data_IF_522905490722
#
_entry.id   IF_522905490722
#
_cell.length_a   1.000
_cell.length_b   1.000
_cell.length_c   1.000
_cell.angle_alpha   90.00
_cell.angle_beta   90.00
_cell.angle_gamma   90.00
#
_symmetry.space_group_name_H-M   'P 1'
#
loop_
_entity.id
_entity.type
_entity.pdbx_description
1 polymer ?
#
# COMPACT_ATOMS: atom_id res chain seq x y z
N UNK A 1 3.35 24.06 -13.77
CA UNK A 1 2.96 22.79 -13.24
C UNK A 1 1.47 23.01 -12.31
N UNK A 2 0.70 21.93 -12.50
CA UNK A 2 -0.50 21.98 -11.76
C UNK A 2 0.00 21.38 -10.27
N UNK A 3 -0.17 22.31 -9.38
CA UNK A 3 -0.15 21.53 -7.92
C UNK A 3 -0.45 19.96 -7.67
N UNK A 4 0.38 19.35 -7.18
CA UNK A 4 -0.39 18.09 -6.40
C UNK A 4 -1.09 18.29 -5.51
N UNK A 5 -1.82 17.40 -5.00
CA UNK A 5 -3.32 17.76 -4.37
C UNK A 5 -2.37 17.34 -2.74
N UNK A 6 -1.82 17.08 -2.81
CA UNK A 6 -0.72 16.60 -0.98
C UNK A 6 -0.14 17.82 -1.01
N UNK A 7 0.60 18.78 -1.95
CA UNK A 7 1.27 20.21 -2.01
C UNK A 7 0.54 21.37 -1.87
N UNK A 8 -0.69 21.38 -2.21
CA UNK A 8 -2.14 22.03 -1.70
C UNK A 8 -2.66 21.37 -0.67
N UNK A 9 -2.61 20.76 -0.12
CA UNK A 9 -3.09 20.51 1.04
C UNK A 9 -2.04 20.81 2.47
N UNK A 10 -0.81 20.58 2.76
CA UNK A 10 0.30 21.12 3.47
C UNK A 10 0.17 22.47 2.82
N UNK A 11 0.05 23.62 1.76
CA UNK A 11 0.02 25.25 1.78
C UNK A 11 -1.50 25.28 2.34
N UNK A 12 -2.60 24.67 2.37
CA UNK A 12 -3.72 24.79 3.16
C UNK A 12 -3.36 24.82 4.60
N UNK A 13 -3.02 23.68 4.89
CA UNK A 13 -2.60 23.31 6.44
C UNK A 13 -1.73 24.42 7.11
N UNK A 14 -0.67 25.00 6.10
CA UNK A 14 0.46 26.13 6.63
C UNK A 14 -0.48 27.77 6.65
N UNK A 15 -0.88 27.73 6.02
CA UNK A 15 -1.60 28.74 6.00
C UNK A 15 -3.00 29.04 6.80
N UNK A 16 -3.69 27.55 7.32
CA UNK A 16 -4.76 27.35 8.14
C UNK A 16 -3.96 27.84 10.08
N UNK A 17 -2.82 27.08 9.68
CA UNK A 17 -2.15 26.91 11.23
C UNK A 17 -2.11 28.04 11.78
N UNK A 18 -2.36 29.33 11.74
CA UNK A 18 -1.86 30.74 12.44
C UNK A 18 -3.37 30.31 13.36
N UNK A 19 -4.52 30.21 12.88
CA UNK A 19 -5.96 30.09 13.21
C UNK A 19 -6.22 28.84 13.91
N UNK A 20 -5.56 27.77 13.68
CA UNK A 20 -5.92 26.83 15.01
C UNK A 20 -4.97 27.24 16.26
N UNK A 21 -3.77 27.63 16.15
CA UNK A 21 -2.74 27.41 17.28
C UNK A 21 -3.43 29.17 17.99
N UNK A 22 -4.11 29.72 16.85
CA UNK A 22 -4.78 31.25 18.29
C UNK A 22 -5.82 30.39 18.85
N UNK A 23 -6.94 29.22 18.39
CA UNK A 23 -8.32 28.58 19.08
C UNK A 23 -8.27 27.22 19.42
N UNK A 24 -7.41 26.74 19.26
CA UNK A 24 -6.96 25.52 20.11
C UNK A 24 -5.62 25.32 20.30
N UNK A 25 -4.72 26.18 20.91
CA UNK A 25 -3.58 26.32 21.18
C UNK A 25 -2.95 24.54 21.57
N UNK A 26 -3.96 23.75 22.86
CA UNK A 26 -3.52 23.09 24.02
C UNK A 26 -3.98 21.73 23.07
N UNK A 27 -5.04 21.49 21.82
CA UNK A 27 -4.92 20.60 20.95
C UNK A 27 -4.07 20.65 20.12
N UNK A 28 -3.79 21.42 19.36
CA UNK A 28 -2.23 21.71 18.61
C UNK A 28 -1.29 20.64 19.13
N UNK A 29 -0.86 21.65 20.62
CA UNK A 29 0.22 20.81 21.29
C UNK A 29 0.33 19.69 21.35
N UNK A 30 -0.96 18.46 21.26
CA UNK A 30 -1.12 16.95 22.13
C UNK A 30 -1.35 16.53 20.13
N UNK A 31 -1.37 16.81 19.17
CA UNK A 31 -2.01 16.59 17.87
C UNK A 31 -0.78 16.20 16.87
N UNK A 32 -1.46 15.16 15.79
CA UNK A 32 -0.35 15.66 14.51
C UNK A 32 -0.86 15.56 13.35
N UNK A 33 -0.71 16.73 12.36
CA UNK A 33 -1.70 16.81 11.21
C UNK A 33 -0.30 16.54 9.92
N UNK A 34 -1.51 16.42 9.19
CA UNK A 34 -0.66 15.93 7.51
C UNK A 34 -1.87 15.45 6.77
N UNK A 35 -1.53 14.43 5.82
CA UNK A 35 -2.52 14.03 4.63
C UNK A 35 -2.09 12.64 4.77
N UNK A 36 -2.88 11.76 4.72
CA UNK A 36 -2.44 10.24 5.21
C UNK A 36 -3.75 9.36 4.82
N UNK A 37 -3.52 8.40 3.90
CA UNK A 37 -4.98 7.53 3.62
C UNK A 37 -5.35 6.94 2.19
N UNK A 38 -6.32 6.85 2.07
CA UNK A 38 -6.70 6.28 0.83
C UNK A 38 -6.86 6.87 -0.38
N UNK A 39 -6.62 8.42 -0.50
CA UNK A 39 -6.50 9.57 -1.44
C UNK A 39 -5.23 8.94 -2.19
N UNK A 40 -5.42 9.43 -4.38
CA UNK A 40 -4.46 9.05 -4.96
C UNK A 40 -3.25 9.91 -4.47
N UNK A 41 -3.54 10.92 -3.79
CA UNK A 41 -2.99 12.49 -3.70
C UNK A 41 -1.41 11.81 -2.37
N UNK A 42 -1.98 10.96 -1.67
CA UNK A 42 -1.57 10.52 -0.44
C UNK A 42 -0.20 9.57 -1.47
N UNK A 43 -0.12 9.31 -2.48
CA UNK A 43 0.79 8.06 -3.39
C UNK A 43 1.68 9.47 -4.52
N UNK A 44 0.98 10.42 -4.61
CA UNK A 44 1.56 11.30 -5.77
C UNK A 44 1.02 11.17 -7.11
N UNK A 45 0.01 10.49 -7.15
CA UNK A 45 -0.46 9.39 -8.76
C UNK A 45 -1.61 10.04 -8.96
N UNK A 46 -2.23 11.35 -8.41
CA UNK A 46 -3.77 12.34 -8.97
C UNK A 46 -3.26 13.10 -9.85
N UNK A 47 -4.40 13.07 -10.72
CA UNK A 47 -4.32 13.37 -11.85
C UNK A 47 -5.48 14.34 -12.58
N UNK A 48 -6.05 14.74 -13.38
CA UNK A 48 -7.18 15.22 -13.86
C UNK A 48 -8.37 14.72 -13.60
N UNK A 49 -8.32 13.53 -13.91
CA UNK A 49 -9.61 12.30 -13.21
C UNK A 49 -9.89 12.42 -12.12
N UNK A 50 -8.59 12.09 -10.64
CA UNK A 50 -9.04 12.34 -9.51
C UNK A 50 -9.45 13.67 -9.31
N UNK A 51 -10.03 14.51 -9.61
CA UNK A 51 -10.28 15.64 -9.32
C UNK A 51 -12.17 15.36 -9.24
N UNK A 52 -12.44 14.42 -10.41
CA UNK A 52 -13.93 14.02 -10.12
C UNK A 52 -14.78 14.33 -8.30
N UNK A 53 -14.26 13.85 -7.84
CA UNK A 53 -14.61 13.47 -6.35
C UNK A 53 -13.40 13.08 -5.53
N UNK A 54 -14.06 13.23 -3.91
CA UNK A 54 -12.67 13.36 -3.12
C UNK A 54 -11.73 14.02 -3.14
N UNK A 55 -10.82 15.23 -3.99
CA UNK A 55 -9.99 15.70 -4.29
C UNK A 55 -10.13 17.26 -3.70
N UNK A 56 -9.10 17.54 -3.67
CA UNK A 56 -8.85 19.36 -2.90
C UNK A 56 -7.83 19.32 -1.70
N UNK A 57 -8.13 20.53 -1.33
CA UNK A 57 -7.11 21.03 0.04
C UNK A 57 -7.88 20.83 1.18
N UNK A 58 -7.38 19.94 2.07
CA UNK A 58 -7.78 19.35 2.91
C UNK A 58 -6.41 18.15 3.98
N UNK A 59 -6.79 18.55 5.20
CA UNK A 59 -5.76 17.89 6.40
C UNK A 59 -6.79 17.26 7.18
N UNK A 60 -6.15 15.60 7.83
CA UNK A 60 -5.94 15.08 8.72
C UNK A 60 -5.53 15.96 9.97
N UNK A 61 -6.53 16.32 11.18
CA UNK A 61 -5.30 16.26 12.53
C UNK A 61 -6.13 15.28 13.33
N UNK A 62 -5.08 14.41 13.47
CA UNK A 62 -5.01 13.04 14.61
C UNK A 62 -4.81 13.80 15.81
N UNK A 63 -5.78 13.74 16.61
CA UNK A 63 -6.08 14.05 18.26
C UNK A 63 -6.10 12.93 19.27
N UNK A 64 -5.28 12.62 20.37
CA UNK A 64 -5.55 11.84 20.71
C UNK A 64 -7.43 11.40 21.70
N UNK A 65 -7.21 10.71 21.27
CA UNK A 65 -9.11 10.18 21.63
C UNK A 65 -9.47 10.26 22.52
N UNK A 66 -9.33 10.44 23.90
CA UNK A 66 -9.56 10.98 25.14
C UNK A 66 -9.99 12.75 25.03
N UNK A 67 -9.13 13.25 24.32
CA UNK A 67 -9.02 14.66 23.66
C UNK A 67 -9.85 15.22 22.77
N UNK A 68 -9.99 14.39 22.22
CA UNK A 68 -10.92 14.58 20.87
C UNK A 68 -12.48 14.47 21.08
N UNK A 69 -12.95 13.81 22.18
CA UNK A 69 -14.07 13.41 22.98
C UNK A 69 -14.40 14.38 23.78
N UNK A 70 -13.53 14.93 24.64
CA UNK A 70 -13.62 16.16 25.46
C UNK A 70 -13.97 17.38 24.35
N UNK A 71 -12.95 17.62 23.67
CA UNK A 71 -13.20 18.60 22.80
C UNK A 71 -13.86 19.02 21.39
N UNK A 72 -14.12 18.10 21.31
CA UNK A 72 -14.60 17.61 19.45
C UNK A 72 -15.31 19.38 18.99
N UNK A 73 -16.90 19.76 19.85
CA UNK A 73 -17.64 20.52 19.40
C UNK A 73 -16.49 21.94 18.91
N UNK A 74 -15.16 22.20 20.06
CA UNK A 74 -14.43 23.21 20.14
C UNK A 74 -13.97 23.02 18.62
N UNK A 75 -13.36 22.06 18.51
CA UNK A 75 -12.25 21.44 17.18
C UNK A 75 -12.72 21.65 16.19
N UNK A 76 -14.43 21.79 16.02
CA UNK A 76 -15.26 21.58 15.12
C UNK A 76 -15.67 22.72 14.47
N UNK A 77 -16.11 23.85 15.40
CA UNK A 77 -16.02 25.35 15.28
C UNK A 77 -14.50 26.04 14.64
N UNK A 78 -13.69 25.55 14.91
CA UNK A 78 -12.69 26.06 14.10
C UNK A 78 -12.42 25.74 12.99
N UNK A 79 -12.68 24.59 12.88
CA UNK A 79 -12.73 23.77 11.43
C UNK A 79 -13.77 24.32 10.24
N UNK A 80 -15.03 24.70 10.65
CA UNK A 80 -15.96 25.30 10.20
C UNK A 80 -15.81 26.80 10.06
N UNK A 81 -15.02 27.48 10.82
CA UNK A 81 -13.93 28.73 10.33
C UNK A 81 -13.34 28.68 9.49
N UNK A 82 -12.39 27.69 8.90
CA UNK A 82 -11.59 27.78 7.74
C UNK A 82 -12.13 28.10 6.41
N UNK A 83 -11.54 28.44 5.37
CA UNK A 83 -11.79 29.08 4.28
C UNK A 83 -12.81 28.07 3.22
N UNK A 84 -14.30 28.34 2.56
CA UNK A 84 -14.38 27.39 1.61
C UNK A 84 -13.57 26.97 0.68
N UNK A 85 -12.75 27.99 0.35
CA UNK A 85 -11.95 27.40 -1.26
C UNK A 85 -10.54 27.98 -0.73
N UNK A 86 -9.74 27.20 -1.07
CA UNK A 86 -8.15 27.88 -1.46
C UNK A 86 -7.82 27.20 -2.75
N UNK A 87 -6.61 28.46 -3.38
CA UNK A 87 -6.16 28.47 -4.34
C UNK A 87 -7.38 28.06 -5.84
N UNK A 88 -8.63 28.22 -5.96
CA UNK A 88 -9.63 28.27 -6.14
C UNK A 88 -10.05 26.78 -6.53
N UNK A 89 -10.22 25.93 -5.23
CA UNK A 89 -9.90 24.66 -5.28
C UNK A 89 -11.31 24.45 -3.86
N UNK A 90 -11.98 23.73 -4.32
CA UNK A 90 -12.73 24.03 -2.83
C UNK A 90 -12.22 22.96 -2.13
N UNK A 91 -12.25 23.47 -0.48
CA UNK A 91 -11.66 22.73 0.79
C UNK A 91 -12.68 21.72 1.09
N UNK A 92 -11.87 20.53 1.43
CA UNK A 92 -12.68 19.67 1.67
C UNK A 92 -12.71 19.39 3.06
N UNK A 93 -13.26 20.72 4.15
CA UNK A 93 -12.95 20.51 5.61
C UNK A 93 -14.11 20.24 6.28
N UNK A 94 -15.16 20.77 5.60
CA UNK A 94 -16.49 20.69 6.04
C UNK A 94 -17.42 19.19 6.38
N UNK A 95 -17.77 19.07 7.36
CA UNK A 95 -18.41 17.69 7.69
C UNK A 95 -19.02 16.44 6.64
N UNK A 96 -19.78 17.36 5.63
CA UNK A 96 -20.42 16.56 4.93
C UNK A 96 -19.63 15.96 3.78
N UNK A 97 -18.05 16.80 3.49
CA UNK A 97 -16.81 16.25 2.40
C UNK A 97 -15.71 15.47 3.61
N UNK A 98 -15.76 15.42 4.41
CA UNK A 98 -14.87 14.62 4.97
C UNK A 98 -14.63 13.08 4.94
N UNK A 99 -15.99 12.15 4.94
CA UNK A 99 -16.16 10.60 4.83
C UNK A 99 -15.77 10.05 5.66
N UNK A 100 -14.92 10.87 6.65
CA UNK A 100 -14.06 10.25 7.67
C UNK A 100 -12.54 9.95 7.38
N UNK A 101 -12.13 10.88 6.08
CA UNK A 101 -10.59 10.61 5.86
C UNK A 101 -10.02 12.29 5.82
N UNK A 102 -11.05 13.13 5.94
CA UNK A 102 -9.91 14.50 6.91
C UNK A 102 -10.95 14.67 8.08
N UNK A 103 -10.27 16.17 8.23
CA UNK A 103 -10.60 16.62 9.63
C UNK A 103 -10.08 16.21 10.66
N UNK A 104 -10.72 16.36 12.00
CA UNK A 104 -10.43 15.77 13.37
C UNK A 104 -10.53 14.47 13.25
N UNK A 105 -9.66 13.61 13.64
CA UNK A 105 -10.19 12.19 13.63
C UNK A 105 -9.46 11.90 14.92
N UNK A 106 -9.64 10.89 15.90
CA UNK A 106 -8.88 10.16 16.67
C UNK A 106 -7.34 9.88 16.48
N UNK A 107 -6.86 9.86 16.79
CA UNK A 107 -5.23 9.18 16.84
C UNK A 107 -5.22 7.96 16.32
N UNK A 108 -5.31 6.88 17.58
CA UNK A 108 -5.96 5.14 17.63
C UNK A 108 -6.85 5.19 16.84
N UNK A 109 -7.66 5.75 16.99
CA UNK A 109 -8.90 5.48 15.50
C UNK A 109 -8.65 5.30 14.50
N UNK A 110 -7.75 6.38 14.40
CA UNK A 110 -7.00 6.47 12.60
C UNK A 110 -6.13 4.96 12.19
N UNK A 111 -5.34 4.39 12.73
CA UNK A 111 -5.04 3.28 12.76
C UNK A 111 -5.40 2.00 13.17
N UNK A 112 -6.08 2.13 13.96
CA UNK A 112 -7.55 0.96 14.33
C UNK A 112 -8.10 0.07 13.22
N UNK A 113 -8.66 1.59 12.32
CA UNK A 113 -9.73 1.28 10.79
C UNK A 113 -8.66 0.69 10.09
N UNK A 114 -7.02 0.73 9.45
CA UNK A 114 -6.39 0.23 8.64
C UNK A 114 -6.04 -1.36 9.23
N UNK A 115 -5.54 -1.28 10.57
CA UNK A 115 -5.00 -2.58 11.04
C UNK A 115 -5.75 -3.49 11.82
N UNK A 116 -6.72 -2.57 12.15
CA UNK A 116 -7.69 -3.52 13.27
C UNK A 116 -7.55 -3.63 14.79
N UNK A 117 -6.28 -2.71 15.27
CA UNK A 117 -6.43 -2.78 16.45
C UNK A 117 -5.58 -1.35 16.79
N UNK A 118 -5.55 -1.30 17.94
CA UNK A 118 -4.90 0.36 18.43
C UNK A 118 -3.88 0.65 18.64
N UNK A 119 -2.39 -0.26 18.14
CA UNK A 119 -1.16 -0.45 18.83
C UNK A 119 -0.43 -1.20 17.27
N UNK A 120 0.67 -0.80 17.20
CA UNK A 120 1.29 -1.38 16.14
C UNK A 120 1.67 -3.09 16.65
N UNK A 121 0.97 -3.97 15.25
CA UNK A 121 1.39 -5.01 15.20
C UNK A 121 2.10 -5.82 16.22
N UNK A 122 2.22 -6.67 17.14
CA UNK A 122 3.28 -7.17 17.93
C UNK A 122 3.62 -8.64 17.96
N UNK A 123 2.58 -9.43 16.99
CA UNK A 123 2.89 -10.61 16.79
C UNK A 123 2.87 -11.06 15.48
N UNK A 124 3.35 -12.19 14.87
CA UNK A 124 3.12 -12.33 13.24
C UNK A 124 1.73 -12.71 12.54
N UNK A 125 0.76 -12.97 13.83
CA UNK A 125 -0.89 -13.09 13.34
C UNK A 125 -1.10 -11.94 13.34
N UNK A 126 -0.99 -10.76 13.74
CA UNK A 126 -1.53 -9.84 13.88
C UNK A 126 -0.64 -9.31 12.49
N UNK A 127 0.32 -9.13 12.07
CA UNK A 127 0.39 -8.67 10.85
C UNK A 127 0.37 -9.54 9.58
N UNK A 128 -0.12 -10.51 9.72
CA UNK A 128 -0.69 -11.69 8.43
C UNK A 128 -1.74 -10.71 8.61
N UNK A 129 -3.04 -10.87 9.39
CA UNK A 129 -4.25 -9.96 9.50
C UNK A 129 -4.11 -8.75 8.67
N UNK A 130 -3.51 -8.17 8.58
CA UNK A 130 -3.10 -6.49 7.89
C UNK A 130 -3.41 -6.86 6.25
N UNK A 131 -4.24 -6.58 5.96
CA UNK A 131 -3.74 -6.51 4.08
C UNK A 131 -2.79 -5.49 3.96
N UNK A 132 -1.59 -5.97 2.98
CA UNK A 132 -0.69 -5.24 2.67
C UNK A 132 -1.07 -3.68 2.07
N UNK A 133 -2.34 -3.38 1.29
CA UNK A 133 -2.81 -2.29 1.12
C UNK A 133 -2.91 -1.27 2.31
N UNK A 134 -3.23 -1.66 3.03
CA UNK A 134 -3.73 -1.20 4.57
C UNK A 134 -2.26 -0.46 5.07
N UNK A 135 -1.60 -1.31 5.33
CA UNK A 135 0.00 -0.58 5.93
C UNK A 135 0.45 0.74 5.10
N UNK A 136 0.27 0.31 3.54
CA UNK A 136 0.59 1.24 2.84
C UNK A 136 0.02 2.20 3.26
N UNK A 137 -1.55 2.52 3.17
CA UNK A 137 -2.54 3.39 3.36
C UNK A 137 -2.04 4.27 4.65
N UNK A 138 -1.42 3.73 5.70
CA UNK A 138 -1.57 4.60 7.54
C UNK A 138 -0.44 4.93 7.03
N UNK A 139 0.88 4.54 6.17
CA UNK A 139 1.84 5.39 6.29
C UNK A 139 2.68 5.62 5.41
N UNK A 140 1.52 6.25 4.18
CA UNK A 140 1.99 6.80 2.84
C UNK A 140 1.40 8.58 3.26
N UNK A 141 1.47 9.05 2.11
CA UNK A 141 1.08 10.47 2.51
C UNK A 141 2.54 11.31 3.15
N UNK A 142 1.79 12.35 4.06
CA UNK A 142 2.81 13.50 4.53
C UNK A 142 2.26 13.56 6.06
N UNK A 143 3.38 13.53 6.60
CA UNK A 143 2.55 14.28 8.29
C UNK A 143 3.32 16.23 7.99
N UNK A 144 2.86 16.56 8.24
CA UNK A 144 2.89 18.30 8.76
C UNK A 144 3.63 18.84 9.50
N UNK A 145 2.85 18.16 10.54
CA UNK A 145 3.16 18.70 11.99
C UNK A 145 2.87 17.22 12.60
N UNK A 146 3.66 17.18 13.63
CA UNK A 146 3.77 16.23 14.71
C UNK A 146 4.31 16.52 16.40
N UNK A 147 3.35 17.55 17.14
CA UNK A 147 4.19 17.79 18.35
C UNK A 147 4.03 17.14 20.12
N UNK A 148 2.82 16.55 19.49
CA UNK A 148 3.36 15.12 20.68
C UNK A 148 4.03 13.81 20.56
N UNK A 149 4.37 13.83 19.02
CA UNK A 149 5.53 12.81 18.62
C UNK A 149 4.63 11.19 18.35
N UNK A 150 3.44 11.18 18.82
CA UNK A 150 2.73 10.05 18.96
C UNK A 150 2.14 9.35 17.65
N UNK A 151 1.70 10.36 16.68
CA UNK A 151 1.62 9.76 15.13
C UNK A 151 2.75 9.23 14.49
N UNK A 152 3.66 9.93 14.85
CA UNK A 152 4.94 10.02 14.13
C UNK A 152 5.58 8.31 14.62
N UNK A 153 5.68 8.32 15.85
CA UNK A 153 6.44 6.95 16.33
C UNK A 153 5.56 5.72 15.93
N UNK A 154 4.16 5.66 15.78
CA UNK A 154 3.57 4.33 15.52
C UNK A 154 3.85 4.55 14.04
N UNK A 155 3.90 5.55 12.68
CA UNK A 155 3.93 5.20 11.59
C UNK A 155 5.52 4.65 11.37
N UNK A 156 6.56 5.43 11.61
CA UNK A 156 7.58 4.69 11.84
C UNK A 156 8.11 3.50 12.63
N UNK A 157 7.12 3.12 13.23
CA UNK A 157 7.52 1.30 14.13
C UNK A 157 6.36 0.50 12.85
N UNK A 158 6.02 1.34 11.88
CA UNK A 158 5.27 0.25 10.92
C UNK A 158 5.97 0.43 9.92
N UNK A 159 6.73 1.78 9.58
CA UNK A 159 8.12 1.72 8.78
C UNK A 159 8.94 0.84 8.55
N UNK A 160 9.67 0.47 9.60
CA UNK A 160 10.69 -0.43 10.24
C UNK A 160 10.11 -1.62 9.30
N UNK A 161 9.17 -1.72 8.82
CA UNK A 161 8.53 -2.68 8.12
C UNK A 161 7.91 -4.01 8.57
N UNK A 162 7.99 -5.48 7.76
CA UNK A 162 7.14 -6.47 8.46
C UNK A 162 8.47 -6.94 9.74
N UNK A 163 8.45 -7.56 10.74
CA UNK A 163 9.09 -8.70 11.03
C UNK A 163 9.99 -9.78 10.36
N UNK A 164 10.79 -10.06 9.82
CA UNK A 164 11.29 -10.86 8.81
C UNK A 164 10.84 -12.33 8.36
N UNK A 165 10.56 -12.70 9.73
CA UNK A 165 9.90 -14.20 9.74
C UNK A 165 8.13 -14.19 8.35
N UNK A 166 7.73 -12.93 8.76
CA UNK A 166 6.68 -12.42 8.46
C UNK A 166 7.02 -11.85 7.06
N UNK A 167 7.72 -11.31 6.42
CA UNK A 167 8.24 -11.46 4.89
C UNK A 167 8.55 -12.32 4.59
N UNK A 168 9.26 -13.33 5.02
CA UNK A 168 9.46 -14.48 4.21
C UNK A 168 8.64 -15.78 4.10
N UNK A 169 7.54 -15.84 4.59
CA UNK A 169 6.12 -16.23 4.77
C UNK A 169 5.44 -15.81 3.77
N UNK A 170 5.59 -14.57 3.56
CA UNK A 170 4.67 -13.93 2.22
C UNK A 170 5.42 -13.99 1.21
N UNK A 171 6.62 -13.68 0.88
CA UNK A 171 7.52 -14.34 -0.18
C UNK A 171 7.34 -15.43 -0.84
N UNK A 172 7.14 -16.82 0.09
CA UNK A 172 6.94 -18.25 0.21
C UNK A 172 5.66 -18.56 -0.22
N UNK A 173 4.66 -17.82 0.29
CA UNK A 173 3.36 -17.81 -0.57
C UNK A 173 3.58 -16.89 -1.95
N UNK A 174 3.71 -16.07 -2.34
CA UNK A 174 4.05 -15.43 -3.57
C UNK A 174 4.70 -16.28 -4.77
N UNK A 175 5.81 -17.23 -4.31
CA UNK A 175 6.68 -18.06 -5.07
C UNK A 175 5.69 -18.50 -5.35
N UNK A 176 4.50 -19.46 -4.65
CA UNK A 176 3.92 -20.87 -5.14
C UNK A 176 2.89 -20.15 -6.24
N UNK A 177 2.05 -19.11 -5.98
CA UNK A 177 0.97 -18.04 -6.23
C UNK A 177 1.77 -17.93 -7.88
N UNK A 178 2.73 -17.67 -8.06
CA UNK A 178 3.58 -17.25 -9.06
C UNK A 178 3.67 -17.92 -10.11
N UNK A 179 4.14 -19.68 -9.25
CA UNK A 179 4.79 -20.93 -10.03
C UNK A 179 3.41 -21.54 -10.67
N UNK A 180 2.49 -21.64 -9.79
CA UNK A 180 0.66 -21.83 -9.82
C UNK A 180 0.18 -21.79 -11.13
N UNK A 181 -0.20 -20.00 -10.91
CA UNK A 181 -0.52 -19.16 -11.90
C UNK A 181 -0.01 -19.02 -13.10
N UNK A 182 1.03 -18.50 -13.28
CA UNK A 182 2.25 -18.33 -14.24
C UNK A 182 2.73 -19.18 -15.14
N UNK A 183 3.73 -20.08 -14.34
CA UNK A 183 4.48 -21.07 -14.78
C UNK A 183 3.78 -22.22 -15.41
N UNK A 184 2.45 -22.81 -14.59
CA UNK A 184 1.89 -23.96 -14.46
C UNK A 184 0.52 -24.16 -15.17
N UNK A 185 -0.37 -22.84 -14.71
CA UNK A 185 -1.62 -23.01 -15.03
C UNK A 185 -2.07 -22.47 -16.45
N UNK A 186 -1.36 -21.01 -16.78
CA UNK A 186 -1.72 -20.48 -17.86
C UNK A 186 -1.06 -21.08 -18.65
N UNK A 187 -0.04 -21.59 -19.17
CA UNK A 187 0.60 -22.40 -20.45
C UNK A 187 -0.67 -23.51 -20.94
N UNK A 188 -1.28 -24.54 -19.97
CA UNK A 188 -2.45 -25.23 -19.88
C UNK A 188 -3.61 -24.47 -20.68
N UNK A 189 -3.95 -23.65 -20.02
CA UNK A 189 -4.77 -22.88 -20.08
C UNK A 189 -5.02 -22.60 -21.81
N UNK A 190 -3.72 -21.92 -21.82
CA UNK A 190 -3.60 -21.78 -23.94
C UNK A 190 -3.62 -22.93 -24.81
N UNK A 191 -3.31 -24.17 -23.88
CA UNK A 191 -3.08 -25.10 -24.92
C UNK A 191 -4.58 -25.67 -25.24
N UNK A 192 -5.73 -25.24 -24.12
CA UNK A 192 -6.74 -25.98 -24.12
C UNK A 192 -7.94 -25.26 -24.75
N UNK A 193 -7.06 -23.62 -25.15
CA UNK A 193 -8.13 -22.77 -25.95
C UNK A 193 -8.98 -22.19 -24.89
N UNK A 194 -8.77 -22.10 -23.60
CA UNK A 194 -9.68 -21.71 -22.61
C UNK A 194 -9.10 -20.10 -22.57
N UNK A 195 -9.89 -19.21 -22.85
CA UNK A 195 -9.27 -18.07 -23.10
C UNK A 195 -9.80 -16.98 -20.99
N UNK A 196 -10.95 -17.59 -20.95
CA UNK A 196 -11.30 -17.26 -19.51
C UNK A 196 -10.46 -17.73 -18.21
N UNK A 197 -10.09 -18.82 -18.58
CA UNK A 197 -9.05 -19.26 -17.47
C UNK A 197 -8.05 -19.12 -17.85
N UNK A 198 -7.10 -18.52 -18.73
CA UNK A 198 -5.96 -17.90 -19.22
C UNK A 198 -6.00 -16.71 -18.60
N UNK A 199 -6.87 -15.63 -18.61
CA UNK A 199 -7.03 -14.00 -18.11
C UNK A 199 -7.06 -14.53 -16.59
N UNK A 200 -7.61 -15.32 -16.31
CA UNK A 200 -7.66 -15.49 -14.69
C UNK A 200 -6.17 -15.58 -14.03
N UNK A 201 -5.93 -16.50 -14.99
CA UNK A 201 -4.40 -17.49 -14.20
C UNK A 201 -3.57 -16.37 -14.35
N UNK A 202 -3.09 -15.18 -15.70
CA UNK A 202 -2.43 -14.08 -15.93
C UNK A 202 -3.09 -13.11 -14.66
N UNK A 203 -4.35 -12.62 -14.68
CA UNK A 203 -4.34 -11.83 -13.60
C UNK A 203 -3.67 -11.96 -12.33
N UNK A 204 -3.86 -13.29 -11.66
CA UNK A 204 -3.50 -13.84 -10.40
C UNK A 204 -1.76 -14.20 -10.04
N UNK A 205 -0.80 -14.22 -11.48
CA UNK A 205 0.14 -14.14 -11.32
C UNK A 205 0.46 -12.64 -11.41
N UNK A 206 -0.17 -11.83 -11.84
CA UNK A 206 0.18 -10.21 -11.56
C UNK A 206 0.07 -9.76 -10.74
N UNK A 207 -1.35 -9.81 -9.69
CA UNK A 207 -1.06 -9.32 -8.28
C UNK A 207 0.41 -10.23 -7.53
N UNK A 208 0.25 -11.62 -7.57
CA UNK A 208 1.52 -12.03 -6.71
C UNK A 208 2.51 -11.72 -7.34
N UNK A 209 3.18 -11.39 -8.43
CA UNK A 209 4.60 -10.65 -9.24
C UNK A 209 4.32 -9.19 -8.71
N UNK A 210 3.67 -8.44 -8.37
CA UNK A 210 3.52 -6.88 -7.66
C UNK A 210 3.63 -6.89 -6.56
N UNK A 211 2.88 -8.38 -5.46
CA UNK A 211 3.08 -8.10 -4.44
C UNK A 211 5.01 -8.55 -4.11
N UNK A 212 5.33 -9.66 -5.23
CA UNK A 212 6.52 -9.96 -4.72
C UNK A 212 7.46 -8.82 -4.88
N UNK A 213 7.23 -8.24 -6.22
CA UNK A 213 8.34 -6.75 -5.89
C UNK A 213 8.08 -5.91 -5.03
N UNK A 214 7.29 -5.38 -4.33
CA UNK A 214 6.58 -4.64 -3.31
C UNK A 214 7.45 -5.31 -2.26
N UNK A 215 7.52 -6.59 -1.59
CA UNK A 215 8.23 -7.51 -0.91
C UNK A 215 9.56 -7.32 -0.72
N UNK A 216 10.15 -7.64 -1.84
CA UNK A 216 11.59 -7.60 -2.52
C UNK A 216 12.55 -6.42 -2.27
N UNK A 217 11.76 -5.49 -2.61
CA UNK A 217 11.63 -3.88 -2.12
C UNK A 217 11.69 -3.35 -1.03
N UNK A 218 11.40 -4.42 0.29
CA UNK A 218 10.65 -4.05 1.56
C UNK A 218 9.61 -2.79 1.45
N UNK A 219 9.11 -2.23 0.63
CA UNK A 219 7.45 -1.06 0.93
C UNK A 219 6.75 -1.98 0.52
N UNK A 220 5.01 -1.56 1.46
CA UNK A 220 3.76 -2.37 1.44
C UNK A 220 3.22 -1.89 0.19
N UNK A 221 2.61 -3.14 -0.75
CA UNK A 221 2.13 -2.63 -1.55
C UNK A 221 0.67 -1.74 -1.52
N UNK A 222 0.07 -0.85 -2.24
CA UNK A 222 -0.66 -0.42 -2.14
C UNK A 222 -1.47 -1.07 -2.86
N UNK A 223 -3.21 -0.43 -2.47
CA UNK A 223 -4.19 -1.02 -3.59
C UNK A 223 -3.88 -0.70 -4.83
N UNK A 224 -4.93 -2.30 -5.39
CA UNK A 224 -4.00 -2.98 -6.42
C UNK A 224 -4.21 -1.95 -7.44
N UNK A 225 -5.08 -0.43 -7.79
CA UNK A 225 -5.77 -0.03 -8.85
C UNK A 225 -4.12 1.16 -9.03
N UNK A 226 -3.06 1.24 -7.91
CA UNK A 226 -2.28 2.17 -7.97
C UNK A 226 -0.76 1.05 -7.96
N UNK A 227 -0.77 -0.13 -7.78
CA UNK A 227 0.38 -0.59 -7.26
C UNK A 227 1.22 -1.02 -8.99
N UNK A 228 0.68 -0.95 -9.94
CA UNK A 228 1.07 -1.00 -10.90
C UNK A 228 2.13 0.45 -11.36
N UNK A 229 1.62 1.28 -11.15
CA UNK A 229 2.16 2.94 -11.28
C UNK A 229 3.15 3.37 -10.23
N UNK A 230 3.10 2.72 -9.00
CA UNK A 230 4.12 2.63 -8.10
C UNK A 230 5.29 1.74 -8.06
N UNK A 231 4.97 0.69 -8.95
CA UNK A 231 5.83 -0.51 -9.57
C UNK A 231 6.98 -0.16 -10.08
N UNK A 232 7.33 0.62 -11.08
CA UNK A 232 8.39 1.09 -11.68
C UNK A 232 9.40 2.07 -10.90
N UNK A 233 8.83 2.34 -9.77
CA UNK A 233 9.23 3.06 -8.88
C UNK A 233 10.61 2.60 -7.66
N UNK A 234 10.32 1.19 -7.92
CA UNK A 234 10.43 0.26 -6.86
C UNK A 234 12.17 0.30 -6.79
N UNK A 235 13.10 0.02 -6.02
CA UNK A 235 14.57 0.01 -6.39
C UNK A 235 14.88 -1.63 -6.99
N UNK A 236 13.92 -2.58 -6.50
CA UNK A 236 14.21 -3.69 -6.82
C UNK A 236 13.23 -4.63 -7.56
N UNK A 237 13.39 -5.34 -8.59
CA UNK A 237 12.38 -6.28 -9.89
C UNK A 237 11.13 -5.00 -10.10
N UNK A 238 11.61 -3.75 -9.98
CA UNK A 238 10.29 -3.08 -10.21
C UNK A 238 10.32 -2.68 -12.15
N UNK A 239 11.64 -2.40 -12.62
CA UNK A 239 11.33 -2.07 -14.00
C UNK A 239 10.63 -3.83 -14.34
N UNK A 240 11.13 -4.91 -14.26
CA UNK A 240 10.84 -6.05 -14.58
C UNK A 240 9.43 -6.07 -14.57
N UNK A 241 8.95 -6.08 -12.77
CA UNK A 241 7.05 -6.23 -13.04
C UNK A 241 6.40 -5.07 -14.11
N UNK A 242 7.03 -3.91 -14.26
CA UNK A 242 6.38 -3.00 -15.27
C UNK A 242 6.26 -3.19 -16.56
N UNK A 243 7.27 -4.46 -17.04
CA UNK A 243 7.46 -4.72 -17.89
C UNK A 243 6.70 -5.95 -18.74
N UNK A 244 6.98 -6.91 -17.25
CA UNK A 244 6.01 -8.08 -17.63
C UNK A 244 4.06 -7.98 -17.34
N UNK A 245 4.24 -6.81 -16.46
CA UNK A 245 2.62 -6.26 -16.24
C UNK A 245 2.02 -5.72 -17.85
N UNK A 246 3.21 -4.60 -18.23
CA UNK A 246 2.61 -4.37 -19.48
C UNK A 246 2.11 -5.40 -20.61
N UNK A 247 3.37 -6.20 -21.51
CA UNK A 247 3.53 -7.31 -21.73
C UNK A 247 1.61 -8.20 -21.30
N UNK A 248 1.27 -8.44 -20.24
CA UNK A 248 0.55 -9.15 -19.66
C UNK A 248 -0.91 -8.04 -20.22
N UNK A 249 -1.16 -7.12 -20.12
CA UNK A 249 -2.04 -6.10 -20.36
C UNK A 249 -2.27 -6.26 -21.40
N UNK A 250 -1.26 -5.90 -22.35
CA UNK A 250 -1.31 -6.03 -23.85
C UNK A 250 -1.88 -7.31 -24.89
N UNK A 251 -1.93 -8.42 -23.58
CA UNK A 251 -2.14 -9.81 -24.51
C UNK A 251 -3.21 -9.96 -25.03
N UNK A 252 -3.52 -10.64 -26.16
CA UNK A 252 -4.98 -11.12 -26.84
C UNK A 252 -4.75 -12.90 -26.35
N UNK A 253 -5.75 -12.74 -25.93
CA UNK A 253 -5.47 -14.28 -24.58
C UNK A 253 -6.50 -15.64 -25.44
N UNK A 254 -7.26 -14.88 -26.65
CA UNK A 254 -7.47 -15.85 -27.82
C UNK A 254 -7.27 -16.08 -28.49
N UNK A 255 -4.89 -15.36 -29.10
CA UNK A 255 -4.52 -15.72 -29.18
C UNK A 255 -3.39 -16.74 -28.64
N UNK A 256 -3.31 -18.21 -29.35
CA UNK A 256 -2.39 -18.98 -28.84
C UNK A 256 -0.86 -18.07 -28.26
N UNK A 257 -0.67 -17.84 -29.73
CA UNK A 257 0.93 -17.50 -30.00
C UNK A 257 1.46 -16.24 -28.93
N UNK A 258 0.48 -15.24 -29.19
CA UNK A 258 0.40 -14.05 -28.11
C UNK A 258 0.56 -14.21 -26.73
N UNK A 259 -0.56 -15.39 -26.25
CA UNK A 259 -0.20 -15.98 -25.26
C UNK A 259 0.92 -16.79 -24.96
N UNK A 260 1.38 -17.20 -25.43
CA UNK A 260 2.82 -17.97 -25.05
C UNK A 260 4.16 -17.22 -25.42
N UNK A 261 3.92 -15.59 -25.88
CA UNK A 261 4.47 -14.32 -25.85
C UNK A 261 4.73 -13.63 -24.15
N UNK A 262 3.23 -14.00 -23.78
CA UNK A 262 3.08 -13.19 -22.19
C UNK A 262 3.85 -14.88 -21.13
N UNK A 263 3.72 -15.95 -21.62
CA UNK A 263 4.42 -17.23 -21.22
C UNK A 263 5.78 -16.69 -20.85
N UNK A 264 6.71 -16.68 -21.96
CA UNK A 264 7.90 -16.04 -21.79
C UNK A 264 8.21 -15.11 -21.10
N UNK A 265 7.65 -13.66 -21.14
CA UNK A 265 7.48 -13.10 -20.22
C UNK A 265 7.46 -13.15 -18.49
N UNK A 266 6.43 -13.78 -18.38
CA UNK A 266 6.65 -14.90 -16.93
C UNK A 266 7.65 -15.64 -16.43
N UNK A 267 7.96 -16.55 -17.25
CA UNK A 267 9.12 -17.13 -17.18
C UNK A 267 10.74 -16.19 -16.96
N UNK A 268 10.62 -15.45 -17.81
CA UNK A 268 11.61 -14.48 -17.17
C UNK A 268 11.91 -13.68 -16.53
N UNK A 269 10.52 -13.40 -15.65
CA UNK A 269 10.32 -12.33 -14.31
C UNK A 269 10.86 -13.57 -13.66
N UNK A 270 10.32 -15.07 -13.47
CA UNK A 270 10.59 -15.60 -12.49
C UNK A 270 11.61 -16.03 -12.43
N UNK A 271 12.54 -16.18 -13.67
CA UNK A 271 14.42 -16.22 -12.98
C UNK A 271 14.57 -14.77 -12.62
N UNK A 272 14.04 -13.56 -13.28
CA UNK A 272 14.82 -12.73 -12.02
C UNK A 272 14.11 -12.64 -10.75
N UNK A 273 13.09 -12.42 -10.56
CA UNK A 273 12.95 -13.20 -9.11
C UNK A 273 13.45 -14.00 -8.16
N UNK A 274 13.86 -15.48 -8.99
CA UNK A 274 14.82 -16.88 -8.55
C UNK A 274 16.18 -15.71 -8.12
N UNK A 275 16.82 -15.34 -8.93
CA UNK A 275 18.49 -14.56 -8.96
C UNK A 275 18.28 -13.06 -8.10
N UNK A 276 16.81 -12.66 -7.80
CA UNK A 276 16.72 -11.98 -6.50
C UNK A 276 16.81 -12.68 -5.07
N UNK A 277 16.25 -13.73 -4.93
CA UNK A 277 15.94 -14.81 -4.33
C UNK A 277 17.49 -14.83 -3.81
N UNK A 278 18.12 -15.14 -4.10
CA UNK A 278 19.45 -15.52 -4.06
C UNK A 278 20.58 -14.39 -3.31
N UNK A 279 20.47 -13.09 -4.06
CA UNK A 279 20.88 -12.23 -4.07
C UNK A 279 20.52 -11.52 -2.56
N UNK A 280 19.15 -11.57 -1.95
CA UNK A 280 18.78 -11.76 -0.30
C UNK A 280 19.09 -12.17 0.10
N UNK A 281 19.60 -13.79 -0.14
CA UNK A 281 20.14 -14.45 0.99
C UNK A 281 18.31 -15.26 1.55
N UNK A 282 17.93 -15.21 0.21
CA UNK A 282 16.42 -16.32 0.74
C UNK A 282 16.10 -17.24 0.49
N UNK A 283 16.73 -17.33 -0.75
CA UNK A 283 16.43 -19.12 -1.50
C UNK A 283 17.86 -19.64 -2.33
N UNK A 284 18.33 -20.49 -1.89
CA UNK A 284 20.07 -21.04 -2.75
C UNK A 284 18.92 -21.93 -4.25
N UNK A 285 17.69 -21.81 -4.34
CA UNK A 285 17.06 -22.50 -5.72
C UNK A 285 18.07 -22.17 -6.84
N UNK A 286 18.60 -23.36 -8.08
CA UNK A 286 19.05 -22.66 -8.80
C UNK A 286 18.23 -23.37 -9.93
N UNK A 287 17.10 -23.29 -10.23
CA UNK A 287 15.76 -23.31 -10.95
C UNK A 287 14.70 -21.91 -11.18
N UNK A 288 14.56 -21.81 -12.25
CA UNK A 288 13.68 -20.64 -12.70
C UNK A 288 12.14 -21.42 -11.73
N UNK A 289 11.96 -22.13 -11.54
CA UNK A 289 10.48 -22.92 -11.32
C UNK A 289 10.48 -22.46 -9.63
N UNK A 290 9.92 -21.29 -9.72
CA UNK A 290 9.44 -20.68 -7.78
C UNK A 290 8.47 -21.75 -7.14
N UNK A 291 8.34 -22.84 -7.81
CA UNK A 291 7.67 -23.52 -6.78
C UNK A 291 8.11 -24.48 -5.68
N UNK A 292 9.57 -24.47 -6.39
CA UNK A 292 10.41 -25.09 -5.65
C UNK A 292 11.31 -24.08 -4.28
N UNK A 293 10.84 -22.64 -4.65
CA UNK A 293 11.42 -22.17 -3.92
C UNK A 293 10.35 -21.69 -2.69
N UNK A 294 9.76 -21.86 -3.17
CA UNK A 294 8.70 -21.07 -1.48
C UNK A 294 8.97 -22.06 -0.22
N UNK A 295 8.69 -23.16 -0.75
CA UNK A 295 9.13 -23.71 0.46
C UNK A 295 10.47 -24.02 1.32
N UNK A 296 11.72 -23.65 0.33
CA UNK A 296 12.84 -23.45 1.06
C UNK A 296 12.93 -22.11 1.35
N UNK A 297 12.20 -21.03 1.17
CA UNK A 297 12.36 -19.69 1.52
C UNK A 297 11.51 -19.67 2.95
N UNK A 298 9.91 -20.89 2.92
CA UNK A 298 9.61 -20.98 4.57
C UNK A 298 10.44 -21.69 5.17
N UNK A 299 10.85 -22.99 5.17
CA UNK A 299 11.65 -23.53 5.84
C UNK A 299 12.91 -22.84 6.64
N UNK A 300 13.18 -21.73 6.29
CA UNK A 300 13.98 -20.21 6.75
C UNK A 300 13.48 -19.75 7.71
N UNK A 301 12.60 -19.78 7.92
CA UNK A 301 11.23 -18.83 9.17
C UNK A 301 11.98 -19.21 10.39
N UNK A 302 11.80 -18.62 11.35
CA UNK A 302 12.43 -19.03 12.85
C UNK A 302 11.63 -19.82 13.52
N UNK A 303 10.12 -18.90 13.51
CA UNK A 303 9.20 -19.07 14.20
C UNK A 303 8.14 -20.50 14.01
N UNK A 304 8.45 -21.87 14.60
CA UNK A 304 8.46 -23.06 14.54
C UNK A 304 6.77 -23.17 13.71
N UNK A 305 6.11 -22.19 14.25
CA UNK A 305 4.92 -22.63 14.37
C UNK A 305 3.91 -21.74 12.93
N UNK A 306 4.60 -20.14 12.62
CA UNK A 306 4.62 -19.83 11.36
C UNK A 306 5.20 -20.74 10.37
N UNK A 307 6.31 -21.55 10.51
CA UNK A 307 6.76 -22.05 9.73
C UNK A 307 6.37 -23.41 9.40
N UNK A 308 5.21 -23.94 10.48
CA UNK A 308 4.72 -25.18 9.86
C UNK A 308 2.94 -24.49 9.60
N UNK A 309 2.69 -23.23 8.74
CA UNK A 309 1.57 -23.22 8.12
C UNK A 309 1.75 -23.63 7.06
N UNK A 310 0.53 -23.71 6.32
CA UNK A 310 0.02 -23.95 5.02
C UNK A 310 1.28 -22.76 3.80
N UNK A 311 1.93 -23.06 3.13
CA UNK A 311 3.16 -22.50 2.29
C UNK A 311 2.30 -21.73 1.20
N UNK A 312 1.22 -21.69 1.07
CA UNK A 312 0.45 -20.93 0.21
C UNK A 312 -0.48 -19.74 0.53
N UNK A 313 -0.84 -20.02 2.08
CA UNK A 313 -1.38 -19.06 2.80
C UNK A 313 -0.11 -17.93 3.78
N UNK A 314 -0.92 -16.62 3.79
CA UNK A 314 -0.03 -15.42 4.34
C UNK A 314 -1.05 -14.76 5.08
#
# INVERSE_FOLDING_TARGET
MSSTGLALSRFFFTSSLPLLQERIPDVMARSAAGLVGEGSECLGLDDEISRDHDWGPAFCLWVPDDLLRSELDRIESVMDALPPTFEGHPVRMARDRRMGRTGPLPLRGFYRRFLGTDHVPASWREWLAVPEYHLCSCTNGEVFMDEGGEFSAFRNALLGYYPEDVRRKKIAARCMIMAQAGQYNLPRCLQRRNTTAAMLAAARFAEAALSMAFLLSRRFMPFYKWAGSLAETLPVMGREAARTLDALARTRWDSRELGMLAVESIEKFCAETAEELRRQHLCDVRDNWLWEAGPIVQMSIKDPELRARNVMED
#
